data_IF_161810736891
#
_entry.id   IF_161810736891
#
_cell.length_a   1.000
_cell.length_b   1.000
_cell.length_c   1.000
_cell.angle_alpha   90.00
_cell.angle_beta   90.00
_cell.angle_gamma   90.00
#
_symmetry.space_group_name_H-M   'P 1'
#
loop_
_entity.id
_entity.type
_entity.pdbx_description
1 polymer ?
#
# COMPACT_ATOMS: atom_id res chain seq x y z
N UNK A 1 12.00 27.39 -25.71
CA UNK A 1 12.03 27.30 -24.61
C UNK A 1 10.29 26.88 -24.37
N UNK A 2 10.31 25.08 -24.34
CA UNK A 2 9.22 24.52 -24.20
C UNK A 2 7.85 24.63 -23.15
N UNK A 3 7.15 24.81 -24.05
CA UNK A 3 5.63 25.40 -23.00
C UNK A 3 5.59 24.57 -21.92
N UNK A 4 6.19 23.35 -21.77
CA UNK A 4 6.25 22.13 -20.50
C UNK A 4 6.25 22.28 -19.16
N UNK A 5 7.23 23.20 -19.61
CA UNK A 5 7.91 23.96 -17.95
C UNK A 5 7.55 24.72 -17.11
N UNK A 6 5.94 25.18 -17.71
CA UNK A 6 5.12 26.53 -17.22
C UNK A 6 4.25 26.00 -16.60
N UNK A 7 3.65 24.61 -16.61
CA UNK A 7 2.70 24.21 -15.99
C UNK A 7 2.88 23.99 -14.30
N UNK A 8 2.30 24.82 -13.64
CA UNK A 8 2.28 24.32 -12.15
C UNK A 8 2.33 22.90 -11.83
N UNK A 9 3.43 22.68 -11.00
CA UNK A 9 3.64 21.17 -10.60
C UNK A 9 2.67 20.23 -9.82
N UNK A 10 1.95 19.87 -10.17
CA UNK A 10 0.65 19.15 -9.36
C UNK A 10 1.05 17.80 -8.16
N UNK A 11 1.18 17.82 -7.09
CA UNK A 11 1.89 16.45 -6.21
C UNK A 11 0.84 15.31 -6.94
N UNK A 12 1.48 14.11 -7.05
CA UNK A 12 0.67 13.03 -7.89
C UNK A 12 0.97 11.99 -6.90
N UNK A 13 -0.26 10.41 -6.79
CA UNK A 13 0.08 9.69 -6.26
C UNK A 13 1.08 9.39 -6.90
N UNK A 14 1.88 7.82 -6.00
CA UNK A 14 2.59 7.01 -5.98
C UNK A 14 2.33 5.99 -6.51
N UNK A 15 2.22 5.93 -8.03
CA UNK A 15 1.68 4.36 -8.42
C UNK A 15 1.46 3.02 -7.77
N UNK A 16 2.96 2.83 -7.01
CA UNK A 16 3.35 1.91 -6.77
C UNK A 16 2.46 1.25 -5.56
N UNK A 17 1.99 2.34 -4.55
CA UNK A 17 1.02 2.25 -3.41
C UNK A 17 -0.57 2.35 -4.05
N UNK A 18 -0.70 2.45 -4.72
CA UNK A 18 -2.09 2.20 -5.16
C UNK A 18 -2.17 0.91 -5.83
N UNK A 19 -1.06 0.21 -6.11
CA UNK A 19 -1.30 -1.32 -7.11
C UNK A 19 -1.00 -1.97 -5.23
N UNK A 20 -0.93 -1.78 -4.20
CA UNK A 20 -0.23 -2.31 -2.79
C UNK A 20 -1.10 -1.71 -2.04
N UNK A 21 -1.68 -1.25 -1.53
CA UNK A 21 -2.42 -0.43 -0.26
C UNK A 21 -3.60 -0.21 -0.83
N UNK A 22 -5.10 -0.30 0.07
CA UNK A 22 -6.20 0.10 0.37
C UNK A 22 -6.61 0.53 1.85
N UNK A 23 -6.60 1.89 1.76
CA UNK A 23 -7.56 2.74 2.61
C UNK A 23 -8.87 2.18 2.72
N UNK A 24 -9.41 1.96 4.08
CA UNK A 24 -10.58 1.44 4.39
C UNK A 24 -11.52 3.18 4.79
N UNK A 25 -12.75 3.19 4.77
CA UNK A 25 -13.58 4.34 5.45
C UNK A 25 -13.26 5.01 6.57
N UNK A 26 -12.80 4.25 7.12
CA UNK A 26 -12.51 4.35 9.10
C UNK A 26 -10.67 5.21 8.72
N UNK A 27 -10.12 5.03 7.49
CA UNK A 27 -8.86 5.73 7.51
C UNK A 27 -7.41 4.64 7.92
N UNK A 28 -8.07 3.35 8.10
CA UNK A 28 -6.63 2.07 8.07
C UNK A 28 -6.40 1.84 6.96
N UNK A 29 -4.75 1.60 7.00
CA UNK A 29 -4.22 1.07 5.87
C UNK A 29 -3.68 -0.60 5.75
N UNK A 30 -4.80 -0.95 4.85
CA UNK A 30 -4.46 -2.37 4.32
C UNK A 30 -3.74 -2.64 3.42
N UNK A 31 -2.77 -3.50 3.92
CA UNK A 31 -1.70 -4.57 3.31
C UNK A 31 -1.89 -6.13 3.13
N UNK A 32 -1.47 -6.66 2.01
CA UNK A 32 -1.49 -8.13 2.06
C UNK A 32 -0.24 -8.68 2.87
N UNK A 33 -0.08 -9.90 2.90
CA UNK A 33 0.75 -10.09 3.96
C UNK A 33 1.83 -10.80 3.06
N UNK A 34 3.49 -10.42 2.98
CA UNK A 34 4.68 -10.68 2.94
C UNK A 34 4.80 -12.20 3.10
N UNK A 35 5.79 -13.03 1.95
CA UNK A 35 6.50 -14.46 2.65
C UNK A 35 5.37 -15.47 2.30
N UNK A 36 4.28 -15.58 1.03
CA UNK A 36 2.77 -16.76 0.82
C UNK A 36 3.56 -16.89 -0.59
N UNK A 37 3.91 -16.33 -1.53
CA UNK A 37 4.25 -16.46 -2.71
C UNK A 37 4.87 -17.59 -3.24
N UNK A 38 6.04 -18.36 -2.60
CA UNK A 38 7.17 -19.24 -2.96
C UNK A 38 7.35 -19.84 -1.38
N UNK A 39 8.12 -21.01 -1.11
CA UNK A 39 8.53 -21.82 -0.14
C UNK A 39 7.90 -21.84 0.79
N UNK A 40 6.42 -22.38 0.06
CA UNK A 40 5.05 -22.74 1.45
C UNK A 40 5.65 -24.33 2.33
N UNK A 41 6.36 -24.78 1.67
CA UNK A 41 6.97 -26.37 2.22
C UNK A 41 7.44 -26.11 3.61
N UNK A 42 8.44 -25.19 3.76
CA UNK A 42 9.23 -24.83 5.08
C UNK A 42 8.27 -23.94 5.80
N UNK A 43 6.92 -23.49 5.59
CA UNK A 43 6.60 -22.79 6.54
C UNK A 43 4.86 -23.49 7.72
N UNK A 44 5.09 -23.41 8.58
CA UNK A 44 3.81 -24.12 8.85
C UNK A 44 2.57 -23.48 8.67
N UNK A 45 1.47 -25.11 8.51
CA UNK A 45 0.47 -24.40 8.41
C UNK A 45 -0.76 -23.16 9.02
N UNK A 46 -0.59 -22.77 10.12
CA UNK A 46 -1.04 -21.69 10.94
C UNK A 46 -0.66 -20.75 10.28
N UNK A 47 0.35 -20.50 9.80
CA UNK A 47 1.30 -18.96 9.46
C UNK A 47 0.44 -18.91 7.74
N UNK A 48 0.20 -20.30 7.25
CA UNK A 48 -0.45 -20.20 5.81
C UNK A 48 -1.65 -19.86 5.90
N UNK A 49 -2.70 -19.63 7.19
CA UNK A 49 -4.28 -19.73 7.46
C UNK A 49 -4.33 -18.32 7.85
N UNK A 50 -4.01 -18.09 8.85
CA UNK A 50 -3.49 -16.90 9.18
C UNK A 50 -3.15 -15.89 8.11
N UNK A 51 -2.29 -15.98 7.18
CA UNK A 51 -2.08 -14.67 6.02
C UNK A 51 -2.83 -14.80 5.00
N UNK A 52 -4.15 -15.53 5.24
CA UNK A 52 -5.04 -15.72 3.71
C UNK A 52 -5.44 -14.38 4.02
N UNK A 53 -5.84 -13.24 4.44
CA UNK A 53 -6.20 -12.09 4.24
C UNK A 53 -5.65 -10.60 4.55
N UNK A 54 -6.10 -9.66 4.05
CA UNK A 54 -5.37 -8.39 4.44
C UNK A 54 -5.05 -8.13 5.77
N UNK A 55 -3.97 -7.49 6.23
CA UNK A 55 -3.78 -6.79 7.63
C UNK A 55 -3.62 -5.53 7.55
N UNK A 56 -4.70 -4.84 8.79
CA UNK A 56 -4.32 -3.45 8.95
C UNK A 56 -2.49 -3.19 9.02
N UNK A 57 -2.10 -1.95 8.51
CA UNK A 57 -1.04 -1.58 9.15
C UNK A 57 -0.86 -0.70 10.34
N UNK A 58 0.19 -0.85 11.30
CA UNK A 58 0.81 -0.21 12.11
C UNK A 58 0.43 0.89 12.09
N UNK A 59 0.16 2.50 13.02
CA UNK A 59 -0.15 3.63 12.50
C UNK A 59 0.62 4.52 12.06
N UNK A 60 2.22 4.22 12.65
CA UNK A 60 3.49 4.49 12.04
C UNK A 60 3.55 4.61 10.57
N UNK A 61 3.42 3.24 10.21
CA UNK A 61 3.42 3.16 8.54
C UNK A 61 2.18 3.71 7.80
N UNK A 62 0.87 3.05 8.46
CA UNK A 62 0.00 4.04 7.85
C UNK A 62 0.04 5.40 7.86
N UNK A 63 0.80 6.02 8.43
CA UNK A 63 1.38 7.90 7.92
C UNK A 63 2.19 7.94 7.25
N UNK A 64 3.38 7.38 6.95
CA UNK A 64 3.71 7.00 5.52
C UNK A 64 3.50 6.96 4.19
N UNK A 65 2.88 5.91 4.08
CA UNK A 65 1.56 5.31 3.22
C UNK A 65 1.01 6.85 2.89
N UNK A 66 0.24 7.47 3.72
CA UNK A 66 -0.76 8.00 3.57
C UNK A 66 0.18 9.82 2.63
N UNK A 67 1.07 10.10 3.16
CA UNK A 67 1.92 11.11 2.56
C UNK A 67 2.76 10.65 1.42
N UNK A 68 2.27 9.47 0.75
CA UNK A 68 2.73 9.15 -0.68
C UNK A 68 1.58 9.14 -1.53
N UNK A 69 0.51 8.87 -1.24
CA UNK A 69 -1.21 9.08 -1.80
C UNK A 69 -1.72 10.10 -1.42
N UNK A 70 -1.24 11.61 -1.69
CA UNK A 70 -1.83 12.75 -1.37
C UNK A 70 -3.47 13.22 -1.71
N UNK A 71 -3.74 11.99 -2.85
CA UNK A 71 -5.16 12.47 -2.90
C UNK A 71 -6.41 10.92 -2.46
N UNK A 72 -5.84 10.03 -1.67
CA UNK A 72 -6.26 9.14 -1.42
C UNK A 72 -5.73 8.08 -2.47
N UNK A 73 -6.47 6.98 -2.38
CA UNK A 73 -6.28 5.69 -3.36
C UNK A 73 -7.49 4.71 -3.25
N UNK A 74 -8.10 5.33 -4.63
CA UNK A 74 -9.39 4.73 -5.27
C UNK A 74 -8.53 4.40 -6.74
#
# INVERSE_FOLDING_TARGET
MDEKEYEMPKMKTKSSVKKRFKITATGKVMAGHGNKRHGLINRSQKMKRTNRGTMALPEQDGKTVKQWAPYGLD
#
